data_IF_846061361733
#
_entry.id   IF_846061361733
#
_cell.length_a   1.000
_cell.length_b   1.000
_cell.length_c   1.000
_cell.angle_alpha   90.00
_cell.angle_beta   90.00
_cell.angle_gamma   90.00
#
_symmetry.space_group_name_H-M   'P 1'
#
loop_
_entity.id
_entity.type
_entity.pdbx_description
1 polymer ?
#
# COMPACT_ATOMS: atom_id res chain seq x y z
N UNK A 1 17.60 3.56 3.11
CA UNK A 1 17.32 1.62 2.49
C UNK A 1 15.83 1.51 1.69
N UNK A 2 16.06 0.25 0.59
CA UNK A 2 15.12 0.74 -0.76
C UNK A 2 13.80 -0.56 -0.08
N UNK A 3 12.59 0.00 0.14
CA UNK A 3 11.46 -0.86 0.67
C UNK A 3 11.26 -1.51 -0.18
N UNK A 4 11.00 -2.63 -0.78
CA UNK A 4 10.65 -3.60 -1.74
C UNK A 4 9.27 -4.38 -1.20
N UNK A 5 8.29 -4.16 -1.34
CA UNK A 5 6.68 -4.91 -1.28
C UNK A 5 6.47 -6.48 -2.10
N UNK A 6 7.30 -7.55 -1.61
CA UNK A 6 7.37 -8.58 -2.42
C UNK A 6 6.04 -9.43 -1.82
N UNK A 7 5.08 -9.36 -3.00
CA UNK A 7 4.36 -10.38 -3.01
C UNK A 7 4.99 -11.87 -2.82
N UNK A 8 3.54 -12.46 -1.60
CA UNK A 8 3.35 -13.60 -1.13
C UNK A 8 2.88 -14.21 -2.16
N UNK A 9 2.39 -13.94 -3.60
CA UNK A 9 1.37 -14.46 -4.08
C UNK A 9 1.92 -14.02 -5.52
N UNK A 10 2.68 -15.10 -6.02
CA UNK A 10 2.83 -14.71 -7.70
C UNK A 10 1.52 -14.51 -8.66
N UNK A 11 0.86 -13.85 -8.70
CA UNK A 11 0.16 -13.54 -9.68
C UNK A 11 -0.15 -12.01 -10.04
N UNK A 12 -0.46 -11.67 -10.70
CA UNK A 12 -0.85 -10.51 -11.74
C UNK A 12 -0.59 -8.41 -10.74
N UNK A 13 0.42 -8.72 -11.09
CA UNK A 13 0.97 -6.97 -10.81
C UNK A 13 -0.15 -5.84 -10.61
N UNK A 14 -0.64 -5.87 -9.13
CA UNK A 14 -1.67 -5.09 -8.59
C UNK A 14 -1.03 -3.53 -8.68
N UNK A 15 -1.82 -2.67 -9.37
CA UNK A 15 -0.95 -1.39 -9.39
C UNK A 15 -0.54 -0.70 -8.25
N UNK A 16 -1.50 -0.93 -7.39
CA UNK A 16 -1.33 -0.05 -5.84
C UNK A 16 -0.18 -0.80 -5.18
N UNK A 17 0.27 -1.94 -5.48
CA UNK A 17 1.72 -2.19 -4.82
C UNK A 17 3.02 -1.16 -5.69
N UNK A 18 2.63 -0.62 -6.72
CA UNK A 18 4.17 0.03 -7.23
C UNK A 18 3.76 1.49 -6.18
N UNK A 19 2.86 2.39 -6.43
CA UNK A 19 2.68 3.33 -5.42
C UNK A 19 2.39 3.43 -4.02
N UNK A 20 2.76 2.26 -3.54
CA UNK A 20 2.51 1.96 -2.41
C UNK A 20 4.63 1.63 -2.04
N UNK A 21 4.94 1.70 -3.17
CA UNK A 21 6.71 1.25 -2.81
C UNK A 21 7.12 2.51 -3.15
N UNK A 22 6.43 3.49 -4.27
CA UNK A 22 7.28 4.69 -4.23
C UNK A 22 6.69 5.47 -3.33
N UNK A 23 5.70 5.82 -2.83
CA UNK A 23 5.56 6.18 -1.39
C UNK A 23 6.54 6.10 -0.05
N UNK A 24 6.33 4.89 0.31
CA UNK A 24 7.20 4.47 1.38
C UNK A 24 8.75 5.24 0.63
N UNK A 25 9.11 4.66 -0.49
CA UNK A 25 10.80 5.25 -0.78
C UNK A 25 10.97 6.61 -0.85
N UNK A 26 9.95 7.45 -0.96
CA UNK A 26 9.88 9.08 -1.05
C UNK A 26 10.00 9.56 0.00
N UNK A 27 9.02 8.68 1.57
CA UNK A 27 8.91 9.12 2.50
C UNK A 27 10.35 8.80 3.83
N UNK A 28 10.76 7.48 3.33
CA UNK A 28 11.94 7.42 3.94
C UNK A 28 13.32 8.06 4.08
N UNK A 29 13.64 8.95 3.28
CA UNK A 29 14.41 10.14 3.16
C UNK A 29 14.24 11.29 3.79
N UNK A 30 12.73 11.59 4.32
CA UNK A 30 12.70 12.65 5.38
C UNK A 30 12.45 12.15 6.63
N UNK A 31 12.63 10.83 7.10
CA UNK A 31 13.09 10.41 7.95
C UNK A 31 11.48 9.43 8.60
N UNK A 32 10.97 9.46 7.34
CA UNK A 32 9.78 8.21 8.01
C UNK A 32 9.81 7.24 7.90
N UNK A 33 9.38 5.95 8.42
CA UNK A 33 9.31 4.68 8.46
C UNK A 33 7.48 4.40 8.70
N UNK A 34 7.64 3.49 8.01
CA UNK A 34 6.06 2.85 7.69
C UNK A 34 5.54 2.12 9.19
N UNK A 35 4.69 2.46 9.53
CA UNK A 35 4.49 1.92 10.73
C UNK A 35 3.07 0.79 11.22
N UNK A 36 2.68 0.95 10.25
CA UNK A 36 1.08 0.24 9.91
C UNK A 36 0.33 0.42 8.36
N UNK A 37 0.10 -0.98 7.99
CA UNK A 37 -0.59 -0.83 6.59
C UNK A 37 -2.02 -1.34 7.10
N UNK A 38 -2.94 -0.91 6.34
CA UNK A 38 -4.13 -1.30 6.42
C UNK A 38 -5.18 -1.16 5.14
N UNK A 39 -5.19 -2.86 4.14
CA UNK A 39 -6.26 -2.25 3.31
C UNK A 39 -7.63 -2.40 3.95
N UNK A 40 -8.45 -1.94 3.38
CA UNK A 40 -10.15 -2.15 3.58
C UNK A 40 -10.52 -2.68 2.04
N UNK A 41 -10.99 -3.77 2.01
CA UNK A 41 -11.89 -4.15 0.67
C UNK A 41 -13.62 -3.65 0.42
N UNK A 42 -13.91 -3.17 0.44
CA UNK A 42 -15.03 -2.74 0.23
C UNK A 42 -15.71 -3.88 -0.98
N UNK A 43 -15.94 -4.69 -0.52
CA UNK A 43 -17.12 -6.16 -1.52
C UNK A 43 -18.52 -5.03 -1.70
N UNK A 44 -18.94 -4.34 -2.95
CA UNK A 44 -19.90 -3.77 -3.25
C UNK A 44 -20.94 -4.89 -3.57
N UNK A 45 -21.60 -5.73 -2.89
CA UNK A 45 -22.66 -6.68 -3.45
C UNK A 45 -23.78 -5.96 -4.24
N UNK A 46 -23.24 -5.23 -5.21
CA UNK A 46 -24.31 -4.55 -5.85
C UNK A 46 -23.97 -4.75 -7.23
N UNK A 47 -25.20 -5.06 -8.59
CA UNK A 47 -25.14 -5.58 -10.01
C UNK A 47 -24.66 -4.34 -10.88
N UNK A 48 -23.24 -4.49 -10.57
CA UNK A 48 -22.26 -3.61 -11.66
C UNK A 48 -21.05 -2.29 -11.18
N UNK A 49 -20.87 -2.74 -9.51
CA UNK A 49 -20.08 -1.99 -8.79
C UNK A 49 -18.61 -2.93 -8.91
N UNK A 50 -17.56 -2.42 -9.01
CA UNK A 50 -16.05 -3.07 -9.03
C UNK A 50 -15.61 -2.98 -7.47
N UNK A 51 -15.15 -4.03 -7.04
CA UNK A 51 -14.56 -3.74 -6.13
C UNK A 51 -13.56 -2.63 -5.63
N UNK A 52 -14.20 -2.23 -4.46
CA UNK A 52 -12.97 -0.70 -4.29
C UNK A 52 -11.96 -1.11 -3.32
N UNK A 53 -10.57 -1.14 -3.12
CA UNK A 53 -9.67 -1.08 -2.21
C UNK A 53 -8.92 -0.08 -1.65
N UNK A 54 -9.56 0.39 -0.17
CA UNK A 54 -9.08 1.88 -0.11
C UNK A 54 -7.74 1.21 0.63
N UNK A 55 -6.42 1.90 1.02
CA UNK A 55 -5.57 1.45 1.63
C UNK A 55 -5.22 2.76 2.52
N UNK A 56 -4.57 2.30 4.11
CA UNK A 56 -4.32 3.62 4.88
C UNK A 56 -2.86 2.91 5.21
N UNK A 57 -2.07 4.13 4.92
CA UNK A 57 -0.51 3.69 5.44
C UNK A 57 -0.33 5.08 6.96
N UNK A 58 0.48 4.18 7.89
CA UNK A 58 0.62 5.37 8.76
C UNK A 58 1.94 5.82 8.44
N UNK A 59 2.19 6.56 8.74
CA UNK A 59 4.06 6.85 8.72
C UNK A 59 4.53 7.28 9.85
N UNK A 60 5.88 6.64 11.00
CA UNK A 60 6.32 7.46 12.02
C UNK A 60 7.39 7.94 11.72
N UNK A 61 7.88 9.10 12.68
CA UNK A 61 8.84 10.03 12.39
C UNK A 61 9.47 9.11 12.93
N UNK A 62 10.89 8.66 12.59
CA UNK A 62 12.47 8.82 12.90
C UNK A 62 13.27 9.71 13.06
N UNK A 63 13.08 10.53 14.28
CA UNK A 63 14.10 11.81 14.67
C UNK A 63 15.65 11.42 14.56
#
# INVERSE_FOLDING_TARGET
MQVVLREKFAGKGSKHFREIEELCNEQYPEGYRLHMFAQSIANSSGFGGGNRAVCNLVFERMV
#
